data_IF_277532743455
#
_entry.id   IF_277532743455
#
_cell.length_a   1.000
_cell.length_b   1.000
_cell.length_c   1.000
_cell.angle_alpha   90.00
_cell.angle_beta   90.00
_cell.angle_gamma   90.00
#
_symmetry.space_group_name_H-M   'P 1'
#
loop_
_entity.id
_entity.type
_entity.pdbx_description
1 polymer ?
#
# COMPACT_ATOMS: atom_id res chain seq x y z
N UNK A 1 11.67 -5.52 6.57
CA UNK A 1 10.90 -4.22 7.01
C UNK A 1 9.49 -4.88 7.36
N UNK A 2 8.86 -4.04 8.46
CA UNK A 2 7.15 -4.06 8.77
C UNK A 2 6.47 -2.98 8.45
N UNK A 3 6.20 -2.41 7.07
CA UNK A 3 5.50 -1.70 7.12
C UNK A 3 3.72 -1.16 7.17
N UNK A 4 2.91 -0.30 7.34
CA UNK A 4 1.80 -0.02 7.90
C UNK A 4 1.07 0.63 6.37
N UNK A 5 0.11 0.58 6.16
CA UNK A 5 -0.75 1.17 5.27
C UNK A 5 -1.38 2.48 5.99
N UNK A 6 -0.47 3.71 5.53
CA UNK A 6 -1.47 4.91 6.73
C UNK A 6 -3.16 5.05 6.11
N UNK A 7 -3.47 4.80 7.92
CA UNK A 7 -5.23 4.82 7.67
C UNK A 7 -5.79 6.76 7.16
N UNK A 8 -4.70 7.45 7.54
CA UNK A 8 -5.25 8.81 7.03
C UNK A 8 -5.95 8.71 5.87
N UNK A 9 -4.86 7.95 4.66
CA UNK A 9 -5.27 7.88 3.63
C UNK A 9 -6.95 7.28 3.17
N UNK A 10 -7.66 8.25 2.80
CA UNK A 10 -9.24 8.08 2.49
C UNK A 10 -9.70 8.50 1.12
N UNK A 11 -8.98 9.14 0.21
CA UNK A 11 -8.97 8.97 -1.38
C UNK A 11 -8.56 8.23 -2.24
N UNK A 12 -9.14 8.27 -3.05
CA UNK A 12 -8.11 6.81 -4.53
C UNK A 12 -7.02 7.94 -4.97
N UNK A 13 -7.13 9.53 -4.84
CA UNK A 13 -6.20 9.75 -5.85
C UNK A 13 -4.49 9.80 -4.66
N UNK A 14 -4.55 9.68 -3.09
CA UNK A 14 -4.03 9.66 -2.09
C UNK A 14 -3.53 8.09 -2.04
N UNK A 15 -4.49 7.12 -2.64
CA UNK A 15 -4.37 5.96 -2.56
C UNK A 15 -2.91 5.39 -3.47
N UNK A 16 -3.28 6.23 -4.61
CA UNK A 16 -2.39 5.54 -6.11
C UNK A 16 -1.50 6.58 -5.86
N UNK A 17 -1.31 7.39 -5.01
CA UNK A 17 0.13 8.14 -5.12
C UNK A 17 0.67 7.41 -3.80
N UNK A 18 0.14 6.68 -2.87
CA UNK A 18 1.02 6.38 -1.78
C UNK A 18 1.21 4.75 -2.70
N UNK A 19 0.20 3.92 -3.65
CA UNK A 19 0.99 2.90 -4.52
C UNK A 19 1.78 3.35 -5.41
N UNK A 20 2.13 4.20 -6.30
CA UNK A 20 3.28 4.59 -7.30
C UNK A 20 4.22 5.25 -6.71
N UNK A 21 3.96 6.24 -5.91
CA UNK A 21 5.07 7.31 -5.39
C UNK A 21 5.79 7.02 -3.68
N UNK A 22 4.96 6.47 -3.29
CA UNK A 22 5.34 6.26 -1.78
C UNK A 22 4.15 7.48 -0.64
N UNK A 23 4.90 7.26 0.53
CA UNK A 23 4.20 8.63 1.05
C UNK A 23 5.06 8.38 2.58
N UNK A 24 5.22 9.87 2.67
CA UNK A 24 5.74 10.30 4.12
C UNK A 24 6.57 9.37 4.25
N UNK A 25 7.48 9.27 4.00
CA UNK A 25 8.80 8.28 4.05
C UNK A 25 9.04 7.11 3.90
N UNK A 26 7.58 6.65 3.58
CA UNK A 26 7.23 4.98 3.16
C UNK A 26 7.43 4.81 1.45
N UNK A 27 8.13 3.75 1.04
CA UNK A 27 8.21 4.07 -0.42
C UNK A 27 7.11 3.57 -0.91
N UNK A 28 7.36 3.20 -2.13
CA UNK A 28 5.87 2.98 -2.85
C UNK A 28 5.47 1.74 -2.80
N UNK A 29 4.03 0.89 -2.62
CA UNK A 29 3.69 -0.08 -2.44
C UNK A 29 3.74 -1.06 -3.65
N UNK A 30 4.02 -0.94 -4.70
CA UNK A 30 4.18 -1.15 -5.72
C UNK A 30 5.85 -2.19 -5.52
N UNK A 31 6.55 -1.23 -5.73
CA UNK A 31 8.10 -1.54 -5.01
C UNK A 31 8.10 -2.33 -4.23
N UNK A 32 7.65 -2.03 -2.88
CA UNK A 32 7.55 -3.30 -1.73
C UNK A 32 6.91 -4.35 -2.31
N UNK A 33 6.16 -4.27 -2.71
CA UNK A 33 5.17 -5.91 -3.56
C UNK A 33 6.61 -6.29 -4.43
N UNK A 34 7.32 -5.31 -5.03
CA UNK A 34 7.91 -6.32 -6.02
C UNK A 34 9.77 -6.76 -5.39
N UNK A 35 9.85 -5.73 -4.57
CA UNK A 35 11.38 -6.34 -3.42
C UNK A 35 10.93 -7.20 -2.80
N UNK A 36 9.74 -7.51 -2.07
CA UNK A 36 9.40 -7.73 -0.99
C UNK A 36 8.36 -9.12 -0.68
N UNK A 37 7.47 -8.55 -1.47
CA UNK A 37 6.25 -9.68 -1.80
C UNK A 37 5.72 -9.52 -0.68
N UNK A 38 5.17 -10.27 -0.38
CA UNK A 38 4.00 -10.71 1.33
C UNK A 38 4.96 -10.13 2.49
N UNK A 39 6.28 -10.20 2.11
CA UNK A 39 7.38 -10.45 4.19
C UNK A 39 7.23 -8.61 4.25
N UNK A 40 7.07 -7.48 3.66
CA UNK A 40 7.37 -5.75 4.01
C UNK A 40 5.94 -5.73 4.56
N UNK A 41 4.55 -6.65 4.64
CA UNK A 41 3.36 -6.27 5.47
C UNK A 41 3.43 -7.05 6.43
N UNK A 42 2.44 -7.01 7.61
CA UNK A 42 2.44 -7.72 8.41
C UNK A 42 0.88 -8.65 8.06
N UNK A 43 0.73 -9.85 9.09
CA UNK A 43 -0.72 -10.54 8.26
C UNK A 43 -1.98 -9.68 8.38
N UNK A 44 -2.00 -9.08 9.87
CA UNK A 44 -2.93 -8.12 10.51
C UNK A 44 -3.27 -7.16 8.93
N UNK A 45 -2.39 -6.52 8.36
CA UNK A 45 -2.63 -5.86 7.00
C UNK A 45 -3.34 -5.86 6.01
N UNK A 46 -3.01 -7.66 5.76
CA UNK A 46 -3.41 -8.66 4.48
C UNK A 46 -4.94 -8.03 3.92
N UNK A 47 -5.90 -7.69 4.67
CA UNK A 47 -7.70 -7.51 4.49
C UNK A 47 -7.41 -6.11 4.30
N UNK A 48 -7.05 -5.15 4.75
CA UNK A 48 -6.70 -4.19 4.59
C UNK A 48 -5.84 -3.40 2.71
N UNK A 49 -4.87 -4.05 2.62
CA UNK A 49 -3.99 -4.15 1.73
C UNK A 49 -5.07 -4.48 0.24
N UNK A 50 -5.82 -6.27 0.24
CA UNK A 50 -6.21 -6.36 -0.35
C UNK A 50 -7.47 -6.04 -0.90
N UNK A 51 -8.28 -5.39 0.09
CA UNK A 51 -9.50 -4.18 -0.67
C UNK A 51 -8.21 -2.81 -1.15
N UNK A 52 -8.06 -2.13 -0.64
CA UNK A 52 -6.87 -0.99 -1.28
C UNK A 52 -6.87 -1.37 -2.65
N UNK A 53 -5.96 -2.43 -3.31
CA UNK A 53 -5.31 -3.07 -3.97
C UNK A 53 -6.69 -3.18 -5.14
N UNK A 54 -7.86 -3.73 -4.96
CA UNK A 54 -9.08 -4.02 -5.84
C UNK A 54 -9.29 -2.15 -5.91
N UNK A 55 -9.25 -1.52 -4.95
CA UNK A 55 -9.53 0.04 -5.25
C UNK A 55 -8.81 0.74 -6.92
N UNK A 56 -7.33 0.87 -6.69
CA UNK A 56 -6.37 0.78 -7.45
C UNK A 56 -6.29 0.29 -8.80
N UNK A 57 -6.71 -1.08 -8.55
CA UNK A 57 -7.28 -2.20 -10.16
C UNK A 57 -8.09 -1.31 -11.18
N UNK A 58 -9.07 -1.14 -10.00
CA UNK A 58 -10.41 -0.42 -10.75
C UNK A 58 -9.88 0.82 -11.49
N UNK A 59 -8.77 1.70 -11.29
CA UNK A 59 -8.81 2.78 -11.51
C UNK A 59 -7.64 3.08 -12.38
#
# INVERSE_FOLDING_TARGET
PRYKLPRAVKTVQDLLRLWRHGLGGMPSVDSLEHDWGTRWRPSSEKQYFSTRKMIIDEV
#
